data_IF_137447688462
#
_entry.id   IF_137447688462
#
_cell.length_a   1.000
_cell.length_b   1.000
_cell.length_c   1.000
_cell.angle_alpha   90.00
_cell.angle_beta   90.00
_cell.angle_gamma   90.00
#
_symmetry.space_group_name_H-M   'P 1'
#
loop_
_entity.id
_entity.type
_entity.pdbx_description
1 polymer ?
#
# COMPACT_ATOMS: atom_id res chain seq x y z
N UNK A 1 26.51 -14.07 -1.50
CA UNK A 1 27.83 -13.12 -1.40
C UNK A 1 27.53 -11.64 -2.03
N UNK A 2 26.96 -11.49 -2.75
CA UNK A 2 26.89 -10.11 -3.53
C UNK A 2 26.55 -9.26 -2.75
N UNK A 3 26.33 -9.11 -1.71
CA UNK A 3 25.38 -8.02 -0.62
C UNK A 3 26.46 -7.49 0.36
N UNK A 4 27.88 -8.68 0.59
CA UNK A 4 28.61 -8.14 1.28
C UNK A 4 29.95 -7.04 0.64
N UNK A 5 30.31 -6.00 1.52
CA UNK A 5 31.58 -5.44 0.69
C UNK A 5 32.89 -5.82 1.77
N UNK A 6 33.62 -6.99 1.33
CA UNK A 6 34.62 -7.65 1.46
C UNK A 6 35.76 -6.70 1.98
N UNK A 7 35.85 -5.51 1.61
CA UNK A 7 36.96 -4.51 1.30
C UNK A 7 37.03 -3.75 3.18
N UNK A 8 35.72 -3.84 3.68
CA UNK A 8 35.71 -3.59 4.99
C UNK A 8 35.68 -4.40 6.16
N UNK A 9 36.72 -4.30 7.38
CA UNK A 9 36.97 -4.80 8.22
C UNK A 9 35.45 -4.71 8.94
N UNK A 10 34.89 -6.08 9.18
CA UNK A 10 33.48 -6.62 10.49
C UNK A 10 34.35 -6.42 11.45
N UNK A 11 35.58 -5.99 12.62
CA UNK A 11 35.36 -5.36 13.51
C UNK A 11 35.26 -4.32 13.48
N UNK A 12 35.36 -3.03 12.35
CA UNK A 12 35.39 -2.14 12.33
C UNK A 12 33.98 -1.21 11.88
N UNK A 13 33.31 -2.11 11.30
CA UNK A 13 31.84 -1.49 10.54
C UNK A 13 31.18 -2.72 9.80
N UNK A 14 30.54 -3.59 11.33
CA UNK A 14 29.93 -4.94 10.54
C UNK A 14 28.82 -4.42 9.90
N UNK A 15 28.00 -3.74 9.79
CA UNK A 15 26.73 -3.05 8.80
C UNK A 15 27.51 -3.27 7.71
N UNK A 16 28.43 -2.19 6.71
CA UNK A 16 28.84 -2.00 5.98
C UNK A 16 29.66 -3.24 5.05
N UNK A 17 30.66 -3.95 6.37
CA UNK A 17 30.91 -5.57 5.49
C UNK A 17 29.91 -6.22 5.26
N UNK A 18 28.70 -6.21 5.52
CA UNK A 18 27.65 -7.82 5.69
C UNK A 18 26.70 -6.81 4.14
N UNK A 19 26.88 -5.35 4.86
CA UNK A 19 25.46 -5.15 3.54
C UNK A 19 26.38 -4.09 2.35
N UNK A 20 26.81 -3.54 2.38
CA UNK A 20 27.51 -1.99 2.32
C UNK A 20 27.51 -2.15 0.09
N UNK A 21 27.51 -3.60 -0.01
CA UNK A 21 27.23 -3.44 -1.41
C UNK A 21 25.59 -4.18 -1.78
N UNK A 22 24.81 -4.57 -0.78
CA UNK A 22 23.30 -4.26 -0.85
C UNK A 22 22.60 -2.98 -1.40
N UNK A 23 22.86 -1.87 -0.60
CA UNK A 23 22.55 -0.51 -0.19
C UNK A 23 23.12 -0.10 -1.51
N UNK A 24 24.25 0.04 -2.32
CA UNK A 24 24.62 0.86 -3.59
C UNK A 24 24.04 0.25 -4.32
N UNK A 25 23.30 -1.35 -4.60
CA UNK A 25 22.74 -1.59 -5.65
C UNK A 25 21.12 -1.52 -5.10
N UNK A 26 20.56 -0.97 -4.45
CA UNK A 26 19.11 -1.00 -3.93
C UNK A 26 19.01 0.56 -3.63
N UNK A 27 18.98 1.25 -4.35
CA UNK A 27 18.82 2.89 -4.15
C UNK A 27 17.01 2.45 -3.84
N UNK A 28 17.14 4.18 -2.68
CA UNK A 28 15.24 3.90 -2.79
C UNK A 28 14.65 4.19 -3.90
N UNK A 29 13.82 3.83 -4.19
CA UNK A 29 12.69 4.04 -4.95
C UNK A 29 12.10 5.77 -4.75
N UNK A 30 11.16 6.19 -5.72
CA UNK A 30 10.90 7.46 -5.82
C UNK A 30 9.52 7.38 -5.10
N UNK A 31 8.70 5.86 -5.21
CA UNK A 31 7.42 5.52 -4.99
C UNK A 31 7.59 5.42 -2.97
N UNK A 32 8.83 5.07 -2.58
CA UNK A 32 9.21 4.40 -1.11
C UNK A 32 10.11 5.42 -0.23
N UNK A 33 9.77 5.39 1.18
CA UNK A 33 10.26 6.46 1.45
C UNK A 33 11.80 5.21 2.29
N UNK A 34 11.39 4.29 2.61
CA UNK A 34 13.36 3.18 2.63
C UNK A 34 13.36 2.18 1.70
N UNK A 35 14.42 1.41 1.84
CA UNK A 35 14.54 0.39 1.15
C UNK A 35 14.90 -0.84 1.95
N UNK A 36 14.84 -2.08 2.36
CA UNK A 36 15.34 -2.67 2.98
C UNK A 36 14.81 -4.44 2.14
N UNK A 37 15.53 -5.37 2.98
CA UNK A 37 15.37 -7.07 2.35
C UNK A 37 13.86 -7.00 3.16
N UNK A 38 12.91 -6.95 3.77
CA UNK A 38 12.12 -6.92 3.91
C UNK A 38 10.88 -6.35 3.26
N UNK A 39 11.45 -5.02 2.44
CA UNK A 39 10.21 -4.64 1.42
C UNK A 39 10.17 -5.20 0.23
N UNK A 40 11.18 -5.75 0.14
CA UNK A 40 11.52 -7.04 -0.96
C UNK A 40 10.46 -7.69 -0.87
N UNK A 41 10.76 -8.64 0.31
CA UNK A 41 9.81 -9.80 0.56
C UNK A 41 8.22 -9.49 0.71
N UNK A 42 8.05 -8.28 0.93
CA UNK A 42 6.65 -7.59 1.19
C UNK A 42 5.69 -7.78 -0.10
N UNK A 43 6.98 -6.72 -1.08
CA UNK A 43 6.49 -6.78 -2.52
C UNK A 43 6.20 -8.03 -3.30
N UNK A 44 6.60 -8.84 -2.90
CA UNK A 44 6.62 -10.51 -3.52
C UNK A 44 5.49 -11.31 -2.95
N UNK A 45 5.09 -10.90 -1.60
CA UNK A 45 4.24 -11.55 -1.03
C UNK A 45 2.62 -10.46 -1.58
N UNK A 46 2.72 -8.89 -2.04
CA UNK A 46 1.47 -8.50 -2.74
C UNK A 46 1.69 -8.53 -4.02
N UNK A 47 2.59 -9.19 -4.47
CA UNK A 47 2.11 -9.85 -5.63
C UNK A 47 1.45 -10.81 -5.94
N UNK A 48 2.03 -11.71 -5.30
CA UNK A 48 1.34 -13.36 -4.24
C UNK A 48 -0.27 -13.20 -4.44
N UNK A 49 -0.29 -12.69 -3.45
CA UNK A 49 -1.74 -11.68 -2.99
C UNK A 49 -2.29 -10.96 -4.42
N UNK A 50 -2.14 -10.39 -4.95
CA UNK A 50 -3.04 -10.09 -6.02
C UNK A 50 -2.93 -10.71 -6.90
N UNK A 51 -2.62 -11.76 -7.62
CA UNK A 51 -2.69 -12.95 -7.89
C UNK A 51 -3.70 -14.06 -7.60
N UNK A 52 -4.07 -14.26 -6.50
CA UNK A 52 -5.04 -14.37 -5.46
C UNK A 52 -6.21 -14.00 -5.58
N UNK A 53 -6.25 -12.66 -5.11
CA UNK A 53 -7.36 -11.94 -6.04
C UNK A 53 -8.24 -11.37 -7.13
N UNK A 54 -7.03 -11.67 -7.86
CA UNK A 54 -7.88 -11.38 -9.24
C UNK A 54 -8.24 -12.86 -9.71
N UNK A 55 -7.75 -14.02 -9.34
CA UNK A 55 -8.73 -14.74 -9.28
C UNK A 55 -10.30 -15.07 -9.83
N UNK A 56 -11.02 -15.81 -11.20
CA UNK A 56 -12.26 -16.10 -10.81
C UNK A 56 -12.61 -16.15 -9.67
N UNK A 57 -13.78 -16.06 -8.72
CA UNK A 57 -14.67 -16.67 -7.52
C UNK A 57 -15.12 -17.97 -7.80
N UNK A 58 -14.59 -18.79 -7.43
CA UNK A 58 -15.24 -20.28 -7.28
C UNK A 58 -15.99 -21.11 -6.08
N UNK A 59 -16.95 -20.72 -6.68
CA UNK A 59 -17.95 -21.33 -5.16
C UNK A 59 -18.03 -22.60 -4.31
N UNK A 60 -17.09 -23.42 -4.90
CA UNK A 60 -16.70 -24.53 -4.56
C UNK A 60 -15.43 -24.75 -3.22
N UNK A 61 -14.67 -24.08 -3.98
CA UNK A 61 -13.41 -23.69 -3.03
C UNK A 61 -13.77 -22.29 -1.88
N UNK A 62 -14.20 -21.74 -2.62
CA UNK A 62 -13.82 -20.11 -1.83
C UNK A 62 -14.94 -20.15 -1.11
N UNK A 63 -14.74 -19.62 0.45
CA UNK A 63 -16.15 -19.18 1.34
C UNK A 63 -16.27 -17.91 1.31
N UNK A 64 -16.85 -17.63 1.69
CA UNK A 64 -17.54 -16.09 1.74
C UNK A 64 -16.82 -15.04 2.08
N UNK A 65 -15.73 -15.28 3.47
CA UNK A 65 -14.88 -14.28 3.40
C UNK A 65 -13.66 -13.55 2.43
N UNK A 66 -13.71 -14.86 1.30
CA UNK A 66 -12.82 -14.48 0.52
C UNK A 66 -13.46 -14.44 -0.96
N UNK A 67 -14.63 -14.53 -0.84
CA UNK A 67 -15.52 -13.76 -1.78
C UNK A 67 -15.43 -12.47 -1.74
N UNK A 68 -15.95 -11.80 -0.42
CA UNK A 68 -15.75 -10.67 0.15
C UNK A 68 -14.42 -9.74 -0.54
N UNK A 69 -13.56 -10.37 0.27
CA UNK A 69 -12.03 -10.27 -0.26
C UNK A 69 -11.99 -9.61 -1.95
N UNK A 70 -12.26 -10.37 -2.42
CA UNK A 70 -12.18 -10.34 -4.09
C UNK A 70 -13.56 -9.24 -4.18
N UNK A 71 -14.26 -9.30 -4.33
CA UNK A 71 -15.17 -8.45 -4.68
C UNK A 71 -14.65 -6.92 -4.18
N UNK A 72 -13.81 -6.81 -2.63
CA UNK A 72 -13.49 -5.98 -2.52
C UNK A 72 -12.59 -5.27 -3.12
N UNK A 73 -11.20 -5.85 -3.44
CA UNK A 73 -9.82 -5.80 -3.97
C UNK A 73 -11.02 -4.93 -5.56
N UNK A 74 -11.62 -6.03 -5.92
CA UNK A 74 -12.48 -5.67 -7.52
C UNK A 74 -13.06 -3.97 -7.26
N UNK A 75 -13.36 -3.51 -6.34
CA UNK A 75 -13.91 -2.19 -6.46
C UNK A 75 -13.16 -1.47 -5.82
N UNK A 76 -11.92 -1.83 -5.20
CA UNK A 76 -11.12 -0.90 -5.16
C UNK A 76 -9.82 -0.38 -6.36
N UNK A 77 -10.04 -1.23 -7.25
CA UNK A 77 -9.10 -1.23 -8.37
C UNK A 77 -9.89 -0.53 -9.80
N UNK A 78 -11.43 -0.70 -9.23
CA UNK A 78 -12.45 0.18 -10.13
C UNK A 78 -12.11 1.53 -10.36
N UNK A 79 -10.93 2.45 -11.02
CA UNK A 79 -10.81 3.91 -10.96
C UNK A 79 -12.16 4.80 -11.75
N UNK A 80 -12.27 4.16 -12.81
CA UNK A 80 -14.04 4.82 -13.32
C UNK A 80 -15.07 4.79 -12.64
N UNK A 81 -15.56 3.90 -11.20
CA UNK A 81 -16.38 4.24 -10.62
C UNK A 81 -15.85 4.92 -9.60
N UNK A 82 -14.87 4.72 -9.37
CA UNK A 82 -14.47 5.74 -8.22
C UNK A 82 -14.55 7.42 -8.40
N UNK A 83 -13.95 7.46 -9.72
CA UNK A 83 -14.08 8.61 -10.64
C UNK A 83 -15.18 9.13 -10.45
N UNK A 84 -16.36 8.66 -10.83
CA UNK A 84 -17.72 9.20 -11.02
C UNK A 84 -18.40 8.84 -9.89
N UNK A 85 -18.34 8.47 -8.92
CA UNK A 85 -19.35 8.54 -7.69
C UNK A 85 -18.58 8.74 -6.68
N UNK A 86 -17.03 9.33 -6.41
CA UNK A 86 -16.61 9.43 -4.73
C UNK A 86 -16.87 10.77 -4.54
N UNK A 87 -17.65 11.86 -5.37
CA UNK A 87 -18.03 13.15 -4.55
C UNK A 87 -19.79 12.48 -3.89
N UNK A 88 -20.64 11.64 -4.41
CA UNK A 88 -21.18 11.16 -3.23
C UNK A 88 -21.26 10.68 -2.47
N UNK A 89 -20.22 9.82 -2.29
CA UNK A 89 -19.81 8.85 -1.04
C UNK A 89 -19.11 9.91 -0.08
N UNK A 90 -18.38 10.73 -0.30
CA UNK A 90 -17.61 11.62 0.16
C UNK A 90 -18.52 13.01 1.09
N UNK A 91 -20.04 13.13 0.26
CA UNK A 91 -21.30 13.86 0.97
C UNK A 91 -21.75 13.20 1.72
N UNK A 92 -22.07 11.95 1.29
CA UNK A 92 -22.92 10.87 2.28
C UNK A 92 -22.23 10.63 4.07
N UNK A 93 -20.64 10.27 3.76
CA UNK A 93 -19.93 10.24 4.60
C UNK A 93 -19.97 11.62 5.59
N UNK A 94 -19.74 12.87 4.80
CA UNK A 94 -19.25 13.89 5.76
C UNK A 94 -21.10 14.57 6.44
N UNK A 95 -21.45 14.17 5.88
CA UNK A 95 -23.00 14.62 6.08
C UNK A 95 -23.95 13.46 7.17
N UNK A 96 -23.19 12.49 7.31
CA UNK A 96 -23.67 11.75 8.60
C UNK A 96 -22.61 12.20 9.79
N UNK A 97 -21.66 12.83 9.82
CA UNK A 97 -21.03 13.17 10.63
C UNK A 97 -21.36 14.58 11.01
N UNK A 98 -22.24 15.04 10.28
CA UNK A 98 -22.81 16.83 11.00
C UNK A 98 -22.10 18.06 10.05
N UNK A 99 -21.60 17.20 8.77
CA UNK A 99 -21.07 18.32 8.27
C UNK A 99 -19.55 18.86 8.03
N UNK A 100 -18.94 19.35 6.92
CA UNK A 100 -17.78 19.77 6.84
C UNK A 100 -17.72 21.30 6.77
N UNK A 101 -17.62 22.32 7.60
CA UNK A 101 -17.37 23.85 7.87
C UNK A 101 -17.07 24.27 6.79
N UNK A 102 -15.67 23.98 6.76
CA UNK A 102 -15.06 24.52 5.37
C UNK A 102 -16.12 24.49 3.69
N UNK A 103 -16.80 23.22 3.89
CA UNK A 103 -16.87 23.07 2.30
C UNK A 103 -18.67 23.46 2.48
N UNK A 104 -19.16 23.89 3.39
CA UNK A 104 -20.60 24.49 3.79
C UNK A 104 -20.31 26.25 3.75
N UNK A 105 -21.14 26.76 3.10
CA UNK A 105 -21.08 28.38 2.55
C UNK A 105 -22.13 28.95 4.33
N UNK A 106 -21.62 28.35 5.12
CA UNK A 106 -21.67 29.07 6.71
C UNK A 106 -20.74 29.59 7.05
N UNK A 107 -21.47 31.41 7.03
CA UNK A 107 -20.54 32.14 7.55
C UNK A 107 -19.96 31.39 8.75
N UNK A 108 -18.57 31.35 9.19
CA UNK A 108 -18.06 31.94 10.12
C UNK A 108 -18.76 32.61 11.25
N UNK A 109 -19.30 32.07 12.10
CA UNK A 109 -19.85 32.96 13.60
C UNK A 109 -18.97 32.55 14.31
N UNK A 110 -17.68 33.16 15.14
CA UNK A 110 -16.97 33.03 15.88
C UNK A 110 -18.03 33.28 17.23
N UNK A 111 -17.64 32.30 18.44
CA UNK A 111 -18.07 32.73 19.32
C UNK A 111 -17.44 33.60 20.26
#
# INVERSE_FOLDING_TARGET
MSSMNTEVDPCNDFYEYACGNWIKNHPIPDDAPSVSNFENLGQDLEVALKELLEEKYNAVSDGEAVHKAKEFHQQCLNETAILLTWRGAFDDVISSFGGWGSLTNRSFTPD
#
